data_IF_109828190196
#
_entry.id   IF_109828190196
#
_cell.length_a   1.000
_cell.length_b   1.000
_cell.length_c   1.000
_cell.angle_alpha   90.00
_cell.angle_beta   90.00
_cell.angle_gamma   90.00
#
_symmetry.space_group_name_H-M   'P 1'
#
loop_
_entity.id
_entity.type
_entity.pdbx_description
1 polymer ?
#
# COMPACT_ATOMS: atom_id res chain seq x y z
N UNK A 1 3.20 25.22 9.67
CA UNK A 1 4.33 25.74 8.64
C UNK A 1 3.56 25.30 7.35
N UNK A 2 3.34 25.75 6.38
CA UNK A 2 2.65 25.84 5.18
C UNK A 2 3.88 25.51 4.17
N UNK A 3 3.98 24.35 3.55
CA UNK A 3 5.05 24.64 2.23
C UNK A 3 4.19 24.45 1.22
N UNK A 4 4.59 25.57 0.34
CA UNK A 4 3.81 26.29 -1.00
C UNK A 4 4.59 25.31 -2.13
N UNK A 5 4.29 23.63 -2.58
CA UNK A 5 4.48 23.68 -4.04
C UNK A 5 4.12 24.27 -5.35
N UNK A 6 4.79 24.29 -6.46
CA UNK A 6 4.56 24.08 -7.65
C UNK A 6 4.46 22.94 -7.75
N UNK A 7 2.90 22.73 -8.87
CA UNK A 7 2.65 21.32 -9.71
C UNK A 7 2.25 21.56 -10.77
N UNK A 8 2.57 21.47 -12.13
CA UNK A 8 1.80 21.02 -13.24
C UNK A 8 -0.26 20.72 -12.92
N UNK A 9 -0.52 21.73 -14.38
CA UNK A 9 -2.16 22.15 -14.30
C UNK A 9 -2.63 20.49 -14.50
N UNK A 10 -1.74 19.36 -15.05
CA UNK A 10 -2.54 17.82 -15.17
C UNK A 10 -2.66 17.32 -14.09
N UNK A 11 -1.41 17.75 -12.97
CA UNK A 11 -1.56 16.89 -11.30
C UNK A 11 -2.33 16.95 -10.95
N UNK A 12 -2.92 18.75 -11.13
CA UNK A 12 -3.92 19.20 -9.63
C UNK A 12 -5.27 18.76 -10.36
N UNK A 13 -5.34 18.61 -11.73
CA UNK A 13 -6.89 17.54 -11.88
C UNK A 13 -6.90 16.82 -11.63
N UNK A 14 -5.76 15.46 -11.56
CA UNK A 14 -5.51 14.21 -11.18
C UNK A 14 -6.14 14.62 -10.05
N UNK A 15 -5.11 15.22 -8.78
CA UNK A 15 -5.33 15.15 -7.55
C UNK A 15 -6.77 15.86 -7.20
N UNK A 16 -7.56 16.49 -7.81
CA UNK A 16 -9.22 16.45 -7.37
C UNK A 16 -9.81 15.59 -7.96
N UNK A 17 -9.40 14.77 -8.77
CA UNK A 17 -10.09 13.38 -9.21
C UNK A 17 -10.04 12.98 -7.53
N UNK A 18 -8.93 12.40 -7.50
CA UNK A 18 -8.88 11.45 -6.18
C UNK A 18 -9.02 11.86 -5.13
N UNK A 19 -9.51 13.26 -4.41
CA UNK A 19 -9.52 14.10 -3.57
C UNK A 19 -11.44 13.56 -3.51
N UNK A 20 -11.61 13.47 -4.98
CA UNK A 20 -13.53 13.50 -4.81
C UNK A 20 -13.71 11.79 -4.57
N UNK A 21 -12.36 10.43 -5.28
CA UNK A 21 -12.99 9.33 -4.89
C UNK A 21 -12.72 9.17 -3.16
N UNK A 22 -11.63 9.74 -2.57
CA UNK A 22 -11.46 9.50 -1.43
C UNK A 22 -12.25 9.77 -0.87
N UNK A 23 -13.37 11.10 -0.67
CA UNK A 23 -14.54 11.96 -0.15
C UNK A 23 -13.57 13.00 1.07
N UNK A 24 -12.36 13.65 0.38
CA UNK A 24 -11.81 14.23 1.39
C UNK A 24 -11.82 15.26 1.23
N UNK A 25 -11.49 16.12 2.36
CA UNK A 25 -11.73 17.33 3.04
C UNK A 25 -10.73 18.36 2.02
N UNK A 26 -9.58 18.39 2.14
CA UNK A 26 -7.95 18.43 2.12
C UNK A 26 -7.50 17.65 0.68
N UNK A 27 -6.52 18.61 -0.05
CA UNK A 27 -5.23 17.81 -0.64
C UNK A 27 -4.44 16.99 0.20
N UNK A 28 -3.96 17.60 0.89
CA UNK A 28 -3.09 17.24 2.17
C UNK A 28 -3.21 16.10 2.55
N UNK A 29 -4.94 15.80 2.60
CA UNK A 29 -5.31 14.24 3.45
C UNK A 29 -5.47 13.24 2.40
N UNK A 30 -5.76 13.83 0.81
CA UNK A 30 -5.75 12.91 0.10
C UNK A 30 -4.45 12.38 -0.63
N UNK A 31 -3.48 13.35 -0.16
CA UNK A 31 -1.95 12.91 -0.73
C UNK A 31 -1.33 11.86 0.29
N UNK A 32 -1.79 11.90 1.78
CA UNK A 32 -1.58 11.25 3.04
C UNK A 32 -1.93 9.76 2.85
N UNK A 33 -3.27 9.62 2.14
CA UNK A 33 -4.08 8.65 2.05
C UNK A 33 -3.21 7.62 1.11
N UNK A 34 -3.29 8.89 -0.18
CA UNK A 34 -2.53 7.60 -1.01
C UNK A 34 -1.05 7.75 -0.62
N UNK A 35 0.03 8.01 -0.28
CA UNK A 35 1.38 7.39 -0.11
C UNK A 35 1.05 6.23 1.31
N UNK A 36 0.16 6.40 2.18
CA UNK A 36 -0.27 4.83 3.23
C UNK A 36 -0.47 4.24 2.28
N UNK A 37 -1.24 4.25 1.46
CA UNK A 37 -1.88 3.10 0.92
C UNK A 37 -0.73 2.28 -0.30
N UNK A 38 -0.19 3.27 -0.77
CA UNK A 38 1.02 2.64 -1.97
C UNK A 38 1.66 2.14 -0.63
N UNK A 39 2.45 2.26 0.95
CA UNK A 39 3.10 1.56 1.72
C UNK A 39 2.86 0.17 2.54
N UNK A 40 1.08 0.78 2.33
CA UNK A 40 0.72 -0.64 3.05
C UNK A 40 0.93 -1.81 2.42
N UNK A 41 1.31 -2.09 1.17
CA UNK A 41 2.32 -3.20 0.66
C UNK A 41 3.23 -3.77 1.57
N UNK A 42 2.79 -4.33 2.82
CA UNK A 42 3.80 -5.37 3.72
C UNK A 42 3.96 -5.98 2.81
N UNK A 43 5.52 -6.04 2.24
CA UNK A 43 6.31 -6.83 1.55
C UNK A 43 5.86 -8.40 2.00
N UNK A 44 5.23 -9.39 0.79
CA UNK A 44 5.45 -10.67 1.31
C UNK A 44 6.49 -11.53 1.82
N UNK A 45 7.62 -10.74 1.90
CA UNK A 45 8.56 -11.28 2.29
C UNK A 45 8.91 -10.78 4.55
N UNK A 46 7.96 -9.36 4.33
CA UNK A 46 8.09 -9.54 5.90
C UNK A 46 6.36 -10.08 6.58
N UNK A 47 6.12 -10.65 5.88
CA UNK A 47 4.75 -11.62 6.49
C UNK A 47 5.32 -13.05 6.37
N UNK A 48 6.55 -13.61 5.29
CA UNK A 48 7.03 -14.67 5.25
C UNK A 48 7.89 -14.82 6.34
N UNK A 49 8.40 -13.98 6.54
CA UNK A 49 9.74 -13.95 7.78
C UNK A 49 9.40 -13.79 8.97
N UNK A 50 8.07 -13.67 9.39
CA UNK A 50 7.08 -14.01 10.74
C UNK A 50 6.73 -14.95 10.60
N UNK A 51 6.84 -15.58 9.63
CA UNK A 51 5.73 -17.45 9.64
C UNK A 51 7.14 -18.15 10.47
N UNK A 52 7.23 -19.16 10.82
CA UNK A 52 7.75 -19.97 11.83
C UNK A 52 8.41 -20.85 10.38
N UNK A 53 9.87 -21.15 10.11
CA UNK A 53 10.00 -21.99 9.29
C UNK A 53 9.27 -23.66 9.17
N UNK A 54 9.24 -23.75 10.18
CA UNK A 54 8.02 -25.16 10.29
C UNK A 54 6.96 -25.47 9.98
N UNK A 55 6.21 -23.90 10.25
CA UNK A 55 4.76 -24.70 9.47
C UNK A 55 4.58 -24.84 7.80
N UNK A 56 5.56 -23.37 7.27
CA UNK A 56 5.92 -23.61 5.75
C UNK A 56 6.51 -25.33 5.49
N UNK A 57 7.60 -25.72 6.13
CA UNK A 57 7.92 -26.66 5.33
C UNK A 57 6.94 -27.85 5.73
N UNK A 58 6.01 -28.24 7.02
CA UNK A 58 5.10 -28.67 7.18
C UNK A 58 4.09 -28.79 5.50
N UNK A 59 3.44 -27.67 5.21
CA UNK A 59 2.32 -27.59 4.60
C UNK A 59 3.35 -28.22 2.88
N UNK A 60 4.58 -27.68 3.18
CA UNK A 60 5.11 -28.39 1.87
C UNK A 60 5.22 -29.80 1.53
N UNK A 61 5.60 -30.48 3.12
CA UNK A 61 6.04 -31.91 2.77
C UNK A 61 4.73 -32.60 2.84
N UNK A 62 3.12 -32.17 3.27
CA UNK A 62 2.37 -32.60 3.00
C UNK A 62 1.76 -32.79 1.70
N UNK A 63 1.66 -31.79 1.03
CA UNK A 63 1.34 -31.49 -0.20
C UNK A 63 2.13 -32.74 -0.95
N UNK A 64 3.25 -32.98 -0.73
CA UNK A 64 3.91 -33.92 -1.75
C UNK A 64 3.90 -35.52 -1.19
N UNK A 65 3.27 -35.88 0.32
CA UNK A 65 3.23 -37.19 0.59
C UNK A 65 1.24 -37.34 -0.12
N UNK A 66 0.80 -36.71 -0.97
CA UNK A 66 -0.71 -36.91 -1.55
C UNK A 66 -0.70 -37.20 -3.22
N UNK A 67 0.64 -37.34 -3.29
CA UNK A 67 1.00 -38.46 -4.86
C UNK A 67 1.84 -39.55 -5.01
#
# INVERSE_FOLDING_TARGET
>A
MSTTIQISGRTLQLLKKIKAELDVSSYDEAIVKMATEKSSKKSLAGFLGKMPKEKMLKDIREEHDRY
#
